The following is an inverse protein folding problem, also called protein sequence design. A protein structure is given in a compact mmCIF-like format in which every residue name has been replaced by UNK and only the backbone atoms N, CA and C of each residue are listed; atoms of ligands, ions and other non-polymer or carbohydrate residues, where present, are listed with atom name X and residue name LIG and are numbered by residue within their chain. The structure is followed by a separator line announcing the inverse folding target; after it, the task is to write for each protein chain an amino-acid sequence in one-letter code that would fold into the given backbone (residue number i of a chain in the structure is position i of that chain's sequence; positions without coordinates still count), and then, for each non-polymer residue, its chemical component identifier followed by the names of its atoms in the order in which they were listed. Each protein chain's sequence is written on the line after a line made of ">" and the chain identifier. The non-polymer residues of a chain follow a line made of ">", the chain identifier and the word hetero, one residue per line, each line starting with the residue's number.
data_IF_570418072285
#
_entry.id   IF_570418072285
#
_cell.length_a   1.000
_cell.length_b   1.000
_cell.length_c   1.000
_cell.angle_alpha   90.00
_cell.angle_beta   90.00
_cell.angle_gamma   90.00
#
_symmetry.space_group_name_H-M   'P 1'
#
loop_
_entity.id
_entity.type
_entity.pdbx_description
1 polymer ?
#
# COMPACT_ATOMS: atom_id res chain seq x y z
N UNK A 1 17.12 2.67 3.59
CA UNK A 1 16.95 1.04 3.77
C UNK A 1 15.58 0.74 3.79
N UNK A 2 15.44 0.12 2.49
CA UNK A 2 13.98 0.54 1.86
C UNK A 2 13.33 -1.16 2.04
N UNK A 3 11.66 -0.78 2.91
CA UNK A 3 10.81 -2.36 3.41
C UNK A 3 10.33 -2.82 1.74
N UNK A 4 10.48 -3.92 1.46
CA UNK A 4 9.59 -4.39 0.43
C UNK A 4 8.78 -5.14 1.06
N UNK A 5 7.90 -4.90 -0.09
CA UNK A 5 6.42 -5.94 0.36
C UNK A 5 6.99 -7.23 0.28
N UNK A 6 6.41 -8.43 1.07
CA UNK A 6 6.92 -9.42 1.10
C UNK A 6 6.02 -10.69 -0.38
N UNK A 7 7.33 -11.52 -1.16
CA UNK A 7 6.50 -11.52 -2.07
C UNK A 7 5.67 -12.74 -2.14
N UNK A 8 5.08 -13.42 -0.97
CA UNK A 8 4.02 -13.79 -0.73
C UNK A 8 2.49 -12.72 -1.20
N UNK A 9 2.67 -11.54 -0.63
CA UNK A 9 2.03 -10.42 -1.06
C UNK A 9 1.82 -10.60 -2.31
N UNK A 10 3.23 -10.22 -3.27
CA UNK A 10 3.13 -9.89 -4.34
C UNK A 10 2.81 -11.07 -5.46
N UNK A 11 2.68 -12.41 -4.81
CA UNK A 11 1.78 -13.25 -5.18
C UNK A 11 0.42 -13.57 -5.12
N UNK A 12 -0.05 -13.43 -4.37
CA UNK A 12 -1.48 -12.87 -3.58
C UNK A 12 -2.08 -11.63 -4.70
N UNK A 13 -0.85 -10.93 -5.06
CA UNK A 13 -1.24 -9.99 -6.16
C UNK A 13 -1.69 -10.69 -7.32
N UNK A 14 -1.24 -11.61 -7.73
CA UNK A 14 -1.18 -12.01 -9.11
C UNK A 14 -2.76 -12.78 -9.46
N UNK A 15 -3.24 -13.12 -8.41
CA UNK A 15 -4.60 -13.84 -8.05
C UNK A 15 -5.85 -13.26 -8.29
N UNK A 16 -5.92 -12.17 -7.95
CA UNK A 16 -7.03 -11.78 -7.21
C UNK A 16 -7.37 -10.19 -8.15
N UNK A 17 -8.71 -9.84 -7.91
CA UNK A 17 -8.91 -8.46 -8.90
C UNK A 17 -8.92 -7.46 -7.86
N UNK A 18 -8.64 -6.15 -8.67
CA UNK A 18 -8.15 -5.35 -7.30
C UNK A 18 -9.34 -4.20 -7.57
N UNK A 19 -9.45 -3.53 -6.54
CA UNK A 19 -10.14 -2.33 -6.63
C UNK A 19 -9.15 -1.10 -5.89
N UNK A 20 -9.49 -0.09 -6.08
CA UNK A 20 -8.63 1.55 -5.93
C UNK A 20 -9.31 2.07 -5.31
N UNK A 21 -9.16 2.75 -4.17
CA UNK A 21 -10.03 4.12 -3.84
C UNK A 21 -9.10 4.97 -4.38
N UNK A 22 -9.93 6.06 -4.68
CA UNK A 22 -9.74 7.71 -4.95
C UNK A 22 -9.09 8.20 -4.23
N UNK A 23 -8.95 7.53 -2.56
CA UNK A 23 -8.33 8.09 -1.19
C UNK A 23 -6.92 7.64 -1.33
N UNK A 24 -6.41 6.51 -1.88
CA UNK A 24 -5.33 6.13 -2.18
C UNK A 24 -4.70 6.59 -3.06
N UNK A 25 -4.83 6.73 -4.40
CA UNK A 25 -4.96 7.72 -5.64
C UNK A 25 -4.58 9.26 -4.84
N UNK A 26 -5.42 9.96 -3.87
CA UNK A 26 -5.25 11.47 -3.64
C UNK A 26 -3.58 11.04 -3.11
N UNK A 27 -3.41 10.06 -2.32
CA UNK A 27 -2.45 9.77 -1.50
C UNK A 27 -0.67 9.86 -2.85
N UNK A 28 -1.07 8.70 -3.09
CA UNK A 28 -0.06 8.74 -4.63
C UNK A 28 0.06 9.98 -5.18
N UNK A 29 -0.69 10.86 -5.60
CA UNK A 29 -0.45 11.65 -6.19
C UNK A 29 -0.15 12.73 -5.29
N UNK A 30 -0.32 12.92 -4.22
CA UNK A 30 0.20 13.69 -3.31
C UNK A 30 1.81 14.03 -3.06
N UNK A 31 2.20 12.96 -3.67
CA UNK A 31 4.15 12.76 -3.99
C UNK A 31 4.34 13.78 -4.92
N UNK A 32 3.62 14.02 -6.38
CA UNK A 32 4.01 14.82 -6.98
C UNK A 32 4.28 16.36 -6.32
N UNK A 33 3.39 16.76 -5.78
CA UNK A 33 3.69 18.11 -4.59
C UNK A 33 4.55 18.46 -3.65
N UNK A 34 4.69 16.77 -2.63
CA UNK A 34 5.31 16.77 -2.06
C UNK A 34 7.30 16.23 -1.63
N UNK A 35 7.44 15.71 -2.83
CA UNK A 35 8.95 15.72 -3.23
C UNK A 35 9.75 17.14 -3.53
N UNK A 36 11.29 16.76 -2.83
CA UNK A 36 12.20 18.09 -3.36
C UNK A 36 12.49 18.08 -5.17
N UNK A 37 11.47 19.17 -6.00
CA UNK A 37 12.10 18.74 -7.28
C UNK A 37 13.77 18.67 -7.78
N UNK A 38 14.76 19.42 -6.88
CA UNK A 38 15.65 19.66 -6.78
C UNK A 38 16.96 18.15 -6.69
N UNK A 39 16.29 17.31 -5.48
CA UNK A 39 16.80 16.10 -5.55
C UNK A 39 16.63 15.35 -6.07
N UNK A 40 18.19 14.32 -6.82
CA UNK A 40 18.32 13.88 -8.00
C UNK A 40 17.54 12.29 -8.30
N UNK A 41 16.84 11.62 -6.58
CA UNK A 41 16.05 10.82 -7.14
C UNK A 41 14.91 11.12 -7.67
N UNK A 42 14.41 12.42 -7.30
CA UNK A 42 12.59 13.00 -7.12
C UNK A 42 12.03 12.30 -8.63
N UNK A 43 13.28 12.45 -10.07
CA UNK A 43 12.37 11.96 -10.96
C UNK A 43 12.04 10.59 -11.31
N UNK A 44 12.80 9.75 -10.88
CA UNK A 44 12.84 8.28 -10.62
C UNK A 44 11.37 7.47 -9.78
N UNK A 45 11.37 8.53 -8.48
CA UNK A 45 10.14 8.08 -8.01
C UNK A 45 9.03 8.22 -8.32
N UNK A 46 8.80 9.98 -8.92
CA UNK A 46 7.84 10.46 -9.76
C UNK A 46 7.20 9.41 -11.11
N UNK A 47 8.21 9.00 -11.67
CA UNK A 47 8.20 8.34 -12.64
C UNK A 47 7.49 6.63 -12.34
N UNK A 48 8.26 6.01 -11.00
CA UNK A 48 7.52 4.97 -10.59
C UNK A 48 6.27 5.23 -10.37
N UNK A 49 5.86 6.14 -9.68
CA UNK A 49 4.11 6.85 -9.16
C UNK A 49 3.22 6.61 -10.44
N UNK A 50 3.65 7.49 -11.72
CA UNK A 50 3.03 7.48 -13.09
C UNK A 50 2.66 6.13 -13.47
N UNK A 51 4.04 5.26 -13.34
CA UNK A 51 3.34 3.96 -14.24
C UNK A 51 2.71 3.14 -13.13
N UNK A 52 2.66 3.45 -11.78
CA UNK A 52 1.18 2.63 -11.03
C UNK A 52 -0.10 3.29 -11.14
N UNK A 53 -0.21 4.40 -11.68
CA UNK A 53 -1.15 5.23 -11.89
C UNK A 53 -1.82 4.93 -12.84
N UNK A 54 -1.28 4.69 -14.44
CA UNK A 54 -1.30 4.75 -14.98
C UNK A 54 -1.78 3.08 -15.46
N UNK A 55 -1.28 2.31 -14.59
CA UNK A 55 -1.58 0.54 -14.70
C UNK A 55 -3.31 0.81 -13.88
N UNK A 56 -4.00 1.52 -13.24
CA UNK A 56 -5.08 1.77 -12.21
C UNK A 56 -6.09 1.64 -13.95
N UNK A 57 -7.30 0.56 -13.94
CA UNK A 57 -8.16 0.61 -14.51
C UNK A 57 -9.26 1.33 -13.78
N UNK A 58 -9.68 2.31 -14.85
CA UNK A 58 -10.92 3.25 -14.34
C UNK A 58 -12.24 2.52 -13.62
N UNK A 59 -12.96 1.38 -14.03
CA UNK A 59 -13.69 0.85 -13.59
C UNK A 59 -13.82 -0.08 -12.42
N UNK A 60 -12.42 0.19 -11.89
CA UNK A 60 -11.44 -0.17 -10.51
C UNK A 60 -11.01 0.51 -10.08
N UNK A 61 -11.55 1.51 -10.25
CA UNK A 61 -11.12 3.24 -9.79
C UNK A 61 -12.34 3.86 -8.89
N UNK A 62 -12.99 3.77 -7.30
CA UNK A 62 -13.97 3.78 -6.56
C UNK A 62 -13.40 4.73 -5.91
N UNK A 63 -14.57 5.89 -5.69
CA UNK A 63 -14.68 6.89 -4.44
C UNK A 63 -15.57 6.73 -3.38
N UNK A 64 -15.00 6.99 -2.08
CA UNK A 64 -16.02 7.18 -1.12
C UNK A 64 -17.77 8.01 -1.63
N UNK A 65 -18.58 7.53 -0.99
CA UNK A 65 -19.88 7.86 -1.06
C UNK A 65 -19.98 9.04 0.11
N UNK A 66 -21.03 10.21 -0.28
CA UNK A 66 -21.09 10.80 0.98
C UNK A 66 -21.44 10.33 2.54
N UNK A 67 -22.44 9.22 2.61
CA UNK A 67 -22.60 8.50 3.94
C UNK A 67 -20.77 7.88 4.18
N UNK A 68 -20.46 7.29 3.40
CA UNK A 68 -18.54 6.91 4.09
C UNK A 68 -18.10 8.03 4.38
N UNK A 69 -18.03 9.39 3.95
CA UNK A 69 -17.64 10.56 4.68
C UNK A 69 -17.84 11.05 5.85
N UNK A 70 -19.12 10.89 6.36
CA UNK A 70 -19.70 10.91 7.51
C UNK A 70 -19.36 10.20 8.21
N UNK A 71 -19.03 8.79 8.21
CA UNK A 71 -19.08 7.88 9.22
C UNK A 71 -17.46 7.71 9.37
N UNK A 72 -16.60 8.13 8.32
CA UNK A 72 -15.15 8.12 8.11
C UNK A 72 -14.66 9.37 9.86
N UNK A 73 -15.71 10.20 9.37
CA UNK A 73 -15.21 11.52 9.86
C UNK A 73 -15.31 11.17 11.84
N UNK A 74 -16.62 10.29 11.84
CA UNK A 74 -16.52 9.91 13.39
C UNK A 74 -15.60 8.85 14.17
N UNK A 75 -15.48 7.58 12.95
CA UNK A 75 -14.51 6.52 12.85
C UNK A 75 -12.87 7.14 13.68
N UNK A 76 -12.46 8.00 12.71
CA UNK A 76 -11.09 9.22 12.52
C UNK A 76 -11.08 9.83 13.81
N UNK A 77 -12.40 10.15 14.14
CA UNK A 77 -12.28 11.10 15.81
C UNK A 77 -12.12 10.55 16.63
N UNK A 78 -12.71 9.08 16.60
CA UNK A 78 -12.86 8.17 17.39
C UNK A 78 -11.48 7.48 17.46
N UNK A 79 -10.83 7.49 16.54
CA UNK A 79 -9.53 6.75 16.43
C UNK A 79 -8.39 7.89 17.19
N UNK A 80 -8.20 8.85 16.73
CA UNK A 80 -7.92 9.64 17.69
C UNK A 80 -7.77 9.50 18.81
N UNK A 81 -8.81 9.56 19.45
CA UNK A 81 -9.00 9.97 20.68
C UNK A 81 -8.36 8.45 21.62
N UNK A 82 -8.81 7.71 21.19
CA UNK A 82 -8.24 5.62 21.40
C UNK A 82 -6.70 5.96 21.11
N UNK A 83 -6.27 6.33 20.41
CA UNK A 83 -4.78 6.42 20.04
C UNK A 83 -3.52 6.89 20.77
N UNK A 84 -4.39 7.93 21.71
CA UNK A 84 -3.32 8.93 22.48
C UNK A 84 -2.51 9.97 21.10
N UNK A 85 -3.02 9.77 19.74
CA UNK A 85 -2.04 10.72 19.01
C UNK A 85 -1.95 12.05 19.59
N UNK A 86 -0.61 12.34 19.35
CA UNK A 86 -0.51 13.76 19.46
C UNK A 86 -1.05 15.05 18.58
N UNK A 87 -2.05 16.19 19.27
CA UNK A 87 -2.37 16.62 18.28
C UNK A 87 -1.49 17.78 17.36
N UNK A 88 -2.20 17.57 16.25
CA UNK A 88 -1.25 19.15 14.97
C UNK A 88 0.25 18.02 14.52
N UNK A 89 0.10 16.94 14.77
CA UNK A 89 0.75 16.23 14.07
C UNK A 89 1.03 14.99 12.96
N UNK A 90 -0.38 15.69 12.25
CA UNK A 90 -1.01 15.34 11.13
C UNK A 90 -1.57 13.74 10.78
N UNK A 91 -1.87 13.15 12.29
CA UNK A 91 -2.45 12.10 12.40
C UNK A 91 -4.10 11.98 11.31
N UNK A 92 -4.65 13.10 11.49
CA UNK A 92 -6.07 13.85 11.72
C UNK A 92 -6.52 12.84 10.26
N UNK A 93 -5.60 13.63 9.75
CA UNK A 93 -5.76 13.46 7.96
C UNK A 93 -5.37 11.77 7.58
N UNK A 94 -4.46 11.13 8.44
CA UNK A 94 -4.18 9.32 8.05
C UNK A 94 -5.33 8.68 8.63
N UNK A 95 -5.86 9.08 9.71
CA UNK A 95 -7.08 8.52 10.54
C UNK A 95 -7.98 8.45 9.74
N UNK A 96 -8.67 9.90 8.68
CA UNK A 96 -9.82 9.96 7.84
C UNK A 96 -9.21 9.29 6.67
N UNK A 97 -8.20 9.12 6.10
CA UNK A 97 -8.26 8.56 4.68
C UNK A 97 -8.24 6.89 5.26
N UNK A 98 -7.82 6.52 6.31
CA UNK A 98 -7.56 4.94 6.65
C UNK A 98 -8.69 4.36 6.87
N UNK A 99 -9.82 5.23 7.53
CA UNK A 99 -10.93 5.02 7.90
C UNK A 99 -12.30 4.96 6.53
N UNK A 100 -12.11 5.56 5.55
CA UNK A 100 -12.40 5.91 4.24
C UNK A 100 -12.18 5.09 3.50
N UNK A 101 -11.09 4.49 3.18
CA UNK A 101 -10.56 3.01 2.86
C UNK A 101 -11.36 1.99 3.60
N UNK A 102 -11.13 1.78 5.06
CA UNK A 102 -12.14 0.92 5.48
C UNK A 102 -13.69 1.03 5.53
N UNK A 103 -14.38 1.72 5.06
CA UNK A 103 -15.88 1.42 5.05
C UNK A 103 -15.74 1.39 3.69
N UNK A 104 -15.35 2.03 2.51
CA UNK A 104 -15.30 1.67 1.25
C UNK A 104 -15.21 0.02 0.86
N UNK A 105 -13.83 -0.49 1.90
CA UNK A 105 -13.98 -2.02 1.64
C UNK A 105 -15.22 -3.11 1.94
N UNK A 106 -15.76 -2.17 2.93
CA UNK A 106 -17.21 -2.84 3.72
C UNK A 106 -17.55 -2.55 2.55
N UNK A 107 -18.10 -1.37 2.37
CA UNK A 107 -19.54 -1.26 1.35
C UNK A 107 -19.47 -1.94 0.34
N UNK A 108 -18.38 -2.37 -0.04
CA UNK A 108 -18.28 -3.27 -1.47
C UNK A 108 -17.98 -4.90 -1.11
N UNK A 109 -18.06 -4.96 0.27
CA UNK A 109 -17.22 -6.73 0.06
C UNK A 109 -15.87 -7.19 0.54
N UNK A 110 -15.33 -6.06 0.03
CA UNK A 110 -13.49 -6.27 0.32
C UNK A 110 -13.21 -6.69 1.10
N UNK A 111 -11.90 -7.51 0.72
CA UNK A 111 -10.54 -7.47 1.98
C UNK A 111 -9.61 -6.58 1.51
N UNK A 112 -9.61 -6.12 3.08
CA UNK A 112 -7.60 -5.25 2.80
C UNK A 112 -6.92 -5.94 2.92
N UNK A 113 -5.52 -5.63 2.27
CA UNK A 113 -4.58 -5.75 2.36
C UNK A 113 -3.40 -4.55 2.70
N UNK A 114 -2.61 -4.46 3.64
CA UNK A 114 -1.97 -3.41 4.67
C UNK A 114 -0.77 -3.59 5.38
N UNK A 115 0.08 -2.90 5.50
CA UNK A 115 0.88 -2.77 6.17
C UNK A 115 1.44 -2.16 7.46
N UNK A 116 -0.34 -1.14 7.31
CA UNK A 116 -0.27 -0.68 8.55
C UNK A 116 -1.15 -1.60 9.48
N UNK A 117 -0.45 -2.16 10.38
CA UNK A 117 -1.61 -3.18 11.27
C UNK A 117 -1.65 -2.35 12.42
N UNK A 118 -1.30 -1.64 12.78
CA UNK A 118 -2.10 -0.53 13.82
C UNK A 118 -3.28 0.19 13.60
N UNK A 119 -3.42 1.18 12.89
CA UNK A 119 -4.61 1.83 12.33
C UNK A 119 -5.97 0.49 11.98
N UNK A 120 -5.67 -0.50 11.44
CA UNK A 120 -6.54 -1.22 10.84
C UNK A 120 -6.82 -2.41 11.87
N UNK A 121 -6.45 -2.35 12.78
CA UNK A 121 -6.60 -3.33 13.79
C UNK A 121 -7.31 -3.00 14.10
N UNK A 122 -7.39 -1.40 14.97
CA UNK A 122 -7.91 -0.61 15.97
C UNK A 122 -9.58 -0.22 15.07
N UNK A 123 -9.62 -0.07 13.35
CA UNK A 123 -10.78 0.11 12.95
C UNK A 123 -11.44 -1.19 13.03
N UNK A 124 -11.25 -2.32 12.96
CA UNK A 124 -11.67 -3.48 12.74
C UNK A 124 -12.09 -3.87 14.06
N UNK A 125 -11.54 -3.73 15.83
CA UNK A 125 -12.02 -3.35 16.83
C UNK A 125 -13.12 -2.78 16.82
N UNK A 126 -13.56 -1.42 16.28
CA UNK A 126 -14.20 -0.32 16.76
C UNK A 126 -15.76 -0.76 16.17
N UNK A 127 -14.93 -1.62 14.57
CA UNK A 127 -16.18 -1.78 13.56
C UNK A 127 -16.08 -3.05 12.80
N UNK A 128 -16.09 -3.95 13.21
CA UNK A 128 -16.15 -4.88 12.76
C UNK A 128 -16.76 -5.51 11.49
N UNK A 129 -16.13 -6.04 10.67
CA UNK A 129 -16.73 -6.61 9.11
C UNK A 129 -15.88 -6.55 8.23
N UNK A 130 -14.76 -6.23 8.28
CA UNK A 130 -14.13 -6.28 6.85
C UNK A 130 -13.18 -7.38 7.07
N UNK A 131 -13.02 -8.31 5.80
CA UNK A 131 -11.79 -8.97 6.02
C UNK A 131 -10.13 -8.12 6.13
N UNK A 132 -9.89 -8.19 6.78
CA UNK A 132 -8.08 -7.99 6.91
C UNK A 132 -6.74 -8.72 6.96
N UNK A 133 -5.71 -8.40 5.86
CA UNK A 133 -4.82 -9.42 5.72
C UNK A 133 -3.77 -8.27 5.71
N UNK A 134 -3.00 -8.66 7.30
CA UNK A 134 -2.06 -8.05 7.38
C UNK A 134 -0.37 -8.16 7.25
N UNK A 135 0.10 -7.92 6.33
CA UNK A 135 1.73 -7.88 6.03
C UNK A 135 3.01 -7.17 7.18
N UNK A 136 3.89 -7.78 7.07
CA UNK A 136 5.04 -6.63 7.65
C UNK A 136 5.98 -7.15 6.42
N UNK A 137 6.24 -5.45 6.33
CA UNK A 137 7.79 -5.56 5.57
C UNK A 137 8.77 -6.31 6.13
N UNK A 138 9.60 -7.15 5.39
CA UNK A 138 10.51 -7.52 5.18
C UNK A 138 11.75 -6.11 5.82
N UNK A 139 12.63 -6.91 6.87
CA UNK A 139 13.56 -5.73 7.44
C UNK A 139 14.68 -6.17 6.27
N UNK A 140 15.64 -5.49 5.47
CA UNK A 140 16.60 -5.17 4.50
C UNK A 140 17.58 -5.66 5.89
N UNK A 141 17.87 -6.97 5.55
CA UNK A 141 18.84 -7.55 6.83
C UNK A 141 20.50 -6.56 5.90
N UNK A 142 20.66 -5.72 7.27
CA UNK A 142 21.81 -5.02 7.36
C UNK A 142 22.81 -6.09 6.96
N UNK A 143 23.61 -6.10 6.18
CA UNK A 143 24.81 -6.99 5.36
C UNK A 143 25.84 -7.48 6.78
N UNK A 144 25.31 -8.83 7.02
CA UNK A 144 26.33 -9.54 7.55
C UNK A 144 27.44 -10.07 6.32
N UNK A 145 28.79 -8.89 6.66
CA UNK A 145 29.66 -9.09 5.57
C UNK A 145 30.16 -11.02 5.74
N UNK A 146 29.98 -11.56 4.67
CA UNK A 146 29.95 -13.19 4.77
C UNK A 146 31.65 -12.24 3.51
N UNK A 147 32.64 -12.26 3.61
CA UNK A 147 33.98 -12.30 3.44
C UNK A 147 34.02 -13.84 2.46
N UNK A 148 33.89 -13.80 0.73
CA UNK A 148 34.03 -14.78 0.05
C UNK A 148 35.31 -14.90 -0.51
N UNK A 149 35.84 -16.04 -0.21
CA UNK A 149 37.15 -16.76 -1.27
C UNK A 149 36.80 -18.08 -1.45
N UNK A 150 36.43 -18.36 -2.99
CA UNK A 150 36.47 -19.20 -3.76
C UNK A 150 35.76 -20.09 -4.54
N UNK A 151 36.19 -19.30 -5.82
CA UNK A 151 35.69 -19.24 -6.99
C UNK A 151 35.41 -20.69 -7.34
N UNK A 152 34.80 -21.06 -8.83
CA UNK A 152 35.33 -22.04 -9.74
C UNK A 152 33.59 -21.72 -10.75
N UNK A 153 34.39 -22.17 -11.79
CA UNK A 153 33.17 -21.30 -13.06
C UNK A 153 32.00 -22.48 -14.00
N UNK A 154 31.28 -22.04 -14.40
CA UNK A 154 30.36 -22.30 -15.77
C UNK A 154 29.66 -23.73 -16.14
N UNK A 155 28.78 -23.72 -17.30
CA UNK A 155 27.26 -22.82 -17.64
C UNK A 155 26.86 -23.96 -18.59
N UNK A 156 25.49 -23.12 -18.49
CA UNK A 156 24.84 -24.37 -19.45
C UNK A 156 23.09 -23.64 -19.24
N UNK A 157 22.50 -23.00 -20.27
CA UNK A 157 21.18 -22.92 -20.89
C UNK A 157 20.04 -22.98 -20.41
N UNK A 158 19.11 -22.20 -20.83
CA UNK A 158 17.98 -22.20 -21.20
C UNK A 158 16.83 -20.70 -21.14
N UNK A 159 17.03 -20.13 -22.15
CA UNK A 159 16.01 -18.64 -22.20
C UNK A 159 14.73 -18.69 -22.81
N UNK A 160 13.52 -19.64 -22.39
CA UNK A 160 12.63 -19.05 -22.84
C UNK A 160 11.87 -17.93 -22.09
N UNK A 161 11.59 -16.65 -22.94
CA UNK A 161 10.97 -16.00 -21.90
C UNK A 161 9.67 -15.39 -22.15
N UNK A 162 8.88 -15.75 -20.90
CA UNK A 162 7.86 -15.61 -20.86
C UNK A 162 7.40 -14.00 -20.19
N UNK A 163 6.35 -13.77 -21.34
CA UNK A 163 6.19 -12.14 -20.88
C UNK A 163 6.20 -11.65 -19.70
N UNK A 164 7.22 -9.97 -19.69
CA UNK A 164 7.68 -9.84 -18.06
C UNK A 164 6.26 -9.32 -17.44
N UNK A 165 5.67 -9.71 -16.31
CA UNK A 165 4.83 -8.89 -15.40
C UNK A 165 5.89 -7.84 -14.79
N UNK A 166 4.87 -6.74 -14.67
CA UNK A 166 5.66 -5.54 -14.40
C UNK A 166 5.71 -5.54 -13.01
N UNK A 167 7.44 -5.40 -12.87
CA UNK A 167 7.48 -5.43 -11.57
C UNK A 167 7.80 -4.55 -10.59
N UNK A 168 6.10 -4.23 -9.98
CA UNK A 168 5.64 -3.63 -9.37
C UNK A 168 7.03 -2.79 -7.77
N UNK A 169 7.72 -2.35 -8.03
CA UNK A 169 9.12 -1.76 -7.20
C UNK A 169 9.27 -0.27 -7.63
N UNK A 170 8.66 0.69 -6.68
CA UNK A 170 9.61 1.29 -6.43
C UNK A 170 8.66 2.66 -5.59
N UNK A 171 8.82 2.96 -4.35
CA UNK A 171 9.06 4.28 -3.02
C UNK A 171 7.64 4.87 -3.99
N UNK A 172 7.01 4.81 -2.47
CA UNK A 172 6.36 5.45 -1.48
C UNK A 172 5.72 4.87 -0.34
N UNK A 173 5.52 5.32 0.69
CA UNK A 173 5.24 4.55 1.80
C UNK A 173 3.74 4.40 1.51
N UNK A 174 2.99 3.38 0.50
CA UNK A 174 1.96 2.85 -0.12
C UNK A 174 1.39 2.04 1.00
N UNK A 175 0.69 2.34 2.37
CA UNK A 175 0.23 1.73 3.44
C UNK A 175 -0.97 1.18 3.15
N UNK A 176 -1.97 1.20 2.05
CA UNK A 176 -2.82 0.47 1.60
C UNK A 176 -3.20 0.28 0.39
N UNK A 177 -2.86 -0.79 -0.07
CA UNK A 177 -3.41 -1.70 -1.34
C UNK A 177 -4.88 -2.39 -1.15
N UNK A 178 -5.85 -1.45 -0.96
CA UNK A 178 -7.44 -2.25 -1.18
C UNK A 178 -6.85 -2.86 -2.27
N UNK A 179 -7.22 -4.32 -1.71
CA UNK A 179 -7.50 -5.53 -3.05
C UNK A 179 -8.77 -6.51 -2.47
N UNK A 180 -9.71 -5.84 -3.13
CA UNK A 180 -11.21 -6.35 -2.69
C UNK A 180 -10.90 -8.16 -3.62
N UNK A 181 -10.76 -8.91 -2.73
CA UNK A 181 -11.06 -10.39 -3.47
C UNK A 181 -12.43 -10.66 -2.85
N UNK A 182 -12.98 -10.91 -4.08
CA UNK A 182 -14.16 -11.93 -3.92
C UNK A 182 -13.56 -13.28 -3.43
N UNK A 183 -14.83 -13.15 -2.75
CA UNK A 183 -14.57 -15.12 -1.83
C UNK A 183 -15.21 -15.95 -2.95
#
# INVERSE_FOLDING_TARGET
>A
MQARTPDAVDELLTYRVCHHSAVCLAELTHVFGRLDPAHPSTSGVLQTVRDVIEDIPQHRLQAPDTAMWGEAGMLAGELFRLSGAPKGAGHERKYLNDALIYLQARGIGASILTGNVGDFDFLNQLVPGVPIILYRQARANASRSENSRGASRTPGSEGLEAPTAVKATTHASFHTIIRIAEV
#
